data_IF_848871874358
#
_entry.id   IF_848871874358
#
_cell.length_a   1.000
_cell.length_b   1.000
_cell.length_c   1.000
_cell.angle_alpha   90.00
_cell.angle_beta   90.00
_cell.angle_gamma   90.00
#
_symmetry.space_group_name_H-M   'P 1'
#
loop_
_entity.id
_entity.type
_entity.pdbx_description
1 polymer ?
#
# COMPACT_ATOMS: atom_id res chain seq x y z
N UNK A 1 -22.78 16.50 -8.92
CA UNK A 1 -21.25 16.71 -9.19
C UNK A 1 -20.32 16.30 -10.52
N UNK A 2 -20.35 15.20 -10.90
CA UNK A 2 -19.98 14.49 -12.27
C UNK A 2 -20.61 14.80 -13.46
N UNK A 3 -22.30 14.69 -13.17
CA UNK A 3 -22.84 15.08 -14.64
C UNK A 3 -22.29 17.06 -14.86
N UNK A 4 -22.62 17.89 -13.76
CA UNK A 4 -21.85 19.18 -14.22
C UNK A 4 -20.69 19.38 -14.27
N UNK A 5 -19.53 18.65 -13.90
CA UNK A 5 -18.15 18.44 -14.26
C UNK A 5 -18.38 18.19 -15.82
N UNK A 6 -18.55 17.09 -15.81
CA UNK A 6 -19.16 16.66 -17.51
C UNK A 6 -17.47 16.07 -18.09
N UNK A 7 -16.34 16.02 -17.12
CA UNK A 7 -15.29 15.95 -18.17
C UNK A 7 -14.90 14.39 -17.36
N UNK A 8 -14.24 13.02 -17.99
CA UNK A 8 -13.64 11.95 -17.70
C UNK A 8 -13.05 11.97 -16.84
N UNK A 9 -12.07 12.96 -15.98
CA UNK A 9 -11.18 13.03 -15.58
C UNK A 9 -11.40 14.27 -13.81
N UNK A 10 -12.74 14.65 -14.01
CA UNK A 10 -13.27 15.76 -13.19
C UNK A 10 -12.35 16.93 -13.50
N UNK A 11 -11.81 17.48 -14.80
CA UNK A 11 -10.84 17.98 -14.90
C UNK A 11 -11.25 20.07 -14.29
N UNK A 12 -12.48 19.89 -14.46
CA UNK A 12 -13.40 21.24 -15.02
C UNK A 12 -13.72 21.73 -13.48
N UNK A 13 -14.07 20.62 -12.33
CA UNK A 13 -14.47 21.08 -11.02
C UNK A 13 -13.28 20.97 -10.07
N UNK A 14 -12.92 20.03 -10.58
CA UNK A 14 -11.44 19.36 -9.57
C UNK A 14 -11.87 18.30 -9.32
N UNK A 15 -10.89 17.15 -9.12
CA UNK A 15 -11.50 15.88 -7.88
C UNK A 15 -11.09 15.90 -6.98
N UNK A 16 -10.30 16.71 -5.71
CA UNK A 16 -10.54 17.22 -4.45
C UNK A 16 -11.94 17.99 -4.56
N UNK A 17 -11.88 19.10 -4.90
CA UNK A 17 -13.31 19.86 -4.98
C UNK A 17 -14.45 18.95 -4.53
N UNK A 18 -14.91 17.88 -6.04
CA UNK A 18 -15.73 17.04 -5.65
C UNK A 18 -16.10 15.99 -4.51
N UNK A 19 -14.40 15.65 -4.05
CA UNK A 19 -14.47 14.38 -3.12
C UNK A 19 -14.90 15.17 -1.84
N UNK A 20 -14.53 16.57 -1.51
CA UNK A 20 -14.82 17.02 0.08
C UNK A 20 -16.16 17.54 0.11
N UNK A 21 -17.23 17.83 -1.06
CA UNK A 21 -18.56 18.07 -0.92
C UNK A 21 -19.21 16.16 -0.85
N UNK A 22 -18.45 15.14 -1.35
CA UNK A 22 -18.96 13.83 -1.29
C UNK A 22 -18.70 13.17 0.36
N UNK A 23 -17.67 12.97 0.33
CA UNK A 23 -17.31 13.05 2.03
C UNK A 23 -17.89 14.31 3.05
N UNK A 24 -18.51 15.45 3.09
CA UNK A 24 -18.81 16.32 3.83
C UNK A 24 -20.37 15.76 3.69
N UNK A 25 -21.23 15.70 2.61
CA UNK A 25 -22.46 14.50 2.57
C UNK A 25 -22.58 13.15 3.68
N UNK A 26 -21.61 12.47 3.76
CA UNK A 26 -21.55 11.09 4.11
C UNK A 26 -21.24 11.63 5.65
N UNK A 27 -19.94 12.66 6.23
CA UNK A 27 -19.83 12.78 7.18
C UNK A 27 -21.22 13.65 8.48
N UNK A 28 -21.88 14.79 7.85
CA UNK A 28 -23.25 14.83 7.72
C UNK A 28 -24.15 13.84 8.04
N UNK A 29 -23.93 12.88 7.43
CA UNK A 29 -25.15 12.18 7.67
C UNK A 29 -24.84 11.01 8.58
N UNK A 30 -23.30 10.97 8.61
CA UNK A 30 -23.32 9.76 10.11
C UNK A 30 -23.69 10.65 11.15
N UNK A 31 -23.34 11.71 11.51
CA UNK A 31 -23.39 12.86 12.71
C UNK A 31 -24.77 12.86 12.98
N UNK A 32 -25.83 12.79 11.89
CA UNK A 32 -27.34 12.74 12.13
C UNK A 32 -28.03 11.81 12.49
N UNK A 33 -27.10 10.54 12.44
CA UNK A 33 -27.80 9.43 12.78
C UNK A 33 -27.10 8.86 14.22
N UNK A 34 -25.92 9.88 14.46
CA UNK A 34 -25.54 9.99 15.75
C UNK A 34 -24.41 8.17 15.40
N UNK A 35 -23.90 7.65 14.50
CA UNK A 35 -23.21 6.74 14.54
C UNK A 35 -21.70 7.14 13.71
N UNK A 36 -20.62 6.48 14.15
CA UNK A 36 -19.39 6.45 13.68
C UNK A 36 -19.49 6.48 12.10
N UNK A 37 -18.36 7.31 11.82
CA UNK A 37 -18.03 7.30 9.77
C UNK A 37 -18.33 5.41 9.49
N UNK A 38 -17.17 5.42 9.47
CA UNK A 38 -16.78 3.51 9.22
C UNK A 38 -18.45 3.18 9.61
N UNK A 39 -19.11 2.97 10.65
CA UNK A 39 -19.91 1.88 11.06
C UNK A 39 -21.41 2.79 9.58
N UNK A 40 -21.56 4.07 9.46
CA UNK A 40 -22.58 4.52 8.80
C UNK A 40 -22.29 4.29 7.26
N UNK A 41 -21.14 4.10 6.45
CA UNK A 41 -20.96 3.86 5.42
C UNK A 41 -20.99 2.13 5.43
N UNK A 42 -20.60 1.17 6.39
CA UNK A 42 -19.86 -0.28 6.46
C UNK A 42 -21.32 -1.03 6.86
N UNK A 43 -22.43 -0.44 7.69
CA UNK A 43 -23.12 -0.71 8.57
C UNK A 43 -22.50 -1.82 9.72
N UNK A 44 -23.76 -2.92 9.72
CA UNK A 44 -23.29 -3.89 11.08
C UNK A 44 -22.01 -4.77 10.36
N UNK A 45 -21.88 -4.72 9.04
CA UNK A 45 -20.82 -5.90 8.48
C UNK A 45 -19.32 -5.27 7.98
N UNK A 46 -19.36 -4.10 8.90
CA UNK A 46 -18.10 -3.14 8.57
C UNK A 46 -16.97 -3.35 10.23
N UNK A 47 -16.29 -4.84 10.29
CA UNK A 47 -15.18 -4.90 11.65
C UNK A 47 -14.41 -5.94 10.99
N UNK A 48 -13.42 -5.40 9.81
CA UNK A 48 -12.36 -6.09 9.67
C UNK A 48 -11.08 -4.57 9.92
N UNK A 49 -10.58 -4.99 10.80
CA UNK A 49 -9.19 -4.07 10.90
C UNK A 49 -8.62 -4.30 10.09
N UNK A 50 -7.71 -3.19 9.13
CA UNK A 50 -5.95 -3.41 8.56
C UNK A 50 -5.19 -4.26 8.65
N UNK A 51 -4.72 -4.72 7.66
CA UNK A 51 -2.90 -4.90 8.10
C UNK A 51 -2.30 -3.74 7.00
N UNK A 52 -2.07 -2.92 8.06
CA UNK A 52 -0.66 -1.79 7.47
C UNK A 52 -0.02 -2.18 7.20
N UNK A 53 0.79 -1.36 5.74
CA UNK A 53 1.87 -1.13 5.04
C UNK A 53 2.30 -0.06 5.47
N UNK A 54 3.56 -0.02 6.32
CA UNK A 54 4.03 1.19 7.06
C UNK A 54 5.40 1.45 6.01
N UNK A 55 5.29 2.44 5.36
CA UNK A 55 6.59 3.27 4.82
C UNK A 55 7.72 3.60 5.82
N UNK A 56 8.78 2.86 5.71
CA UNK A 56 9.74 2.77 6.71
C UNK A 56 11.06 3.39 5.81
N UNK A 57 11.07 3.36 4.88
CA UNK A 57 12.07 3.49 3.74
C UNK A 57 12.15 3.98 2.47
N UNK A 58 12.39 5.13 2.22
CA UNK A 58 12.07 6.07 1.13
C UNK A 58 13.09 6.11 -0.09
N UNK A 59 12.85 5.71 -1.39
CA UNK A 59 13.82 5.89 -2.61
C UNK A 59 13.15 6.81 -3.89
N UNK A 60 13.60 6.54 -4.45
CA UNK A 60 12.65 7.42 -6.08
C UNK A 60 12.54 8.41 -5.66
N UNK A 61 11.49 9.15 -6.49
CA UNK A 61 10.93 10.40 -6.32
C UNK A 61 10.60 11.01 -4.53
N UNK A 62 10.29 10.09 -3.53
CA UNK A 62 10.27 9.99 -2.35
C UNK A 62 11.29 10.66 -1.09
N UNK A 63 12.77 10.66 -2.34
CA UNK A 63 14.18 11.14 -1.55
C UNK A 63 14.96 11.36 -3.06
N UNK A 64 16.25 12.24 -2.27
CA UNK A 64 17.39 12.55 -3.53
C UNK A 64 18.22 11.85 -2.75
N UNK A 65 18.51 10.07 -3.00
CA UNK A 65 19.37 9.28 -3.15
C UNK A 65 19.48 8.10 -4.02
N UNK A 66 20.09 7.00 -3.71
CA UNK A 66 20.48 6.16 -4.99
C UNK A 66 19.64 4.64 -5.16
N UNK A 67 18.86 5.20 -4.15
CA UNK A 67 17.39 3.61 -4.25
C UNK A 67 16.49 4.13 -5.31
N UNK A 68 16.50 3.57 -6.28
CA UNK A 68 15.15 3.66 -7.46
C UNK A 68 13.67 3.14 -6.90
N UNK A 69 13.73 2.23 -6.43
CA UNK A 69 12.34 2.11 -6.14
C UNK A 69 12.06 2.95 -4.73
N UNK A 70 10.71 3.48 -4.82
CA UNK A 70 10.22 4.67 -3.98
C UNK A 70 10.13 4.27 -2.67
N UNK A 71 9.31 3.22 -2.10
CA UNK A 71 8.92 2.63 -0.40
C UNK A 71 9.64 1.10 -0.74
N UNK A 72 10.01 1.60 0.72
CA UNK A 72 9.82 0.02 1.38
C UNK A 72 8.98 0.44 2.77
N UNK A 73 7.97 -0.87 2.53
CA UNK A 73 7.12 -1.10 3.64
C UNK A 73 7.38 -2.22 4.40
N UNK A 74 7.01 -2.13 5.74
CA UNK A 74 6.83 -3.09 7.08
C UNK A 74 5.23 -3.43 6.68
N UNK A 75 4.78 -4.63 7.41
CA UNK A 75 3.44 -5.16 7.52
C UNK A 75 3.82 -6.43 8.86
N UNK A 76 3.05 -5.86 9.81
CA UNK A 76 2.94 -6.45 11.02
C UNK A 76 1.99 -7.62 10.80
N UNK A 77 2.12 -8.99 9.82
CA UNK A 77 1.01 -9.92 9.30
C UNK A 77 0.33 -11.06 10.34
N UNK A 78 1.72 -11.10 11.43
CA UNK A 78 1.10 -11.74 12.86
C UNK A 78 0.91 -11.25 13.72
N UNK A 79 0.68 -9.91 13.84
CA UNK A 79 -0.26 -9.54 15.14
C UNK A 79 -1.60 -9.98 15.48
N UNK A 80 -1.43 -10.03 16.66
CA UNK A 80 -3.36 -10.38 17.46
C UNK A 80 -4.57 -9.01 16.86
N UNK A 81 -4.07 -7.93 17.28
CA UNK A 81 -5.22 -7.04 16.81
C UNK A 81 -4.18 -5.26 15.70
N UNK A 82 -5.04 -4.78 15.70
CA UNK A 82 -4.58 -3.74 14.94
C UNK A 82 -3.57 -2.89 15.96
N UNK A 83 -3.79 -2.67 17.33
CA UNK A 83 -2.89 -2.05 18.28
C UNK A 83 -1.65 -2.53 18.50
N UNK A 84 -1.62 -4.11 18.59
CA UNK A 84 -0.15 -5.05 18.54
C UNK A 84 0.79 -4.54 17.41
N UNK A 85 -0.25 -4.44 15.97
CA UNK A 85 0.39 -4.55 14.92
C UNK A 85 1.32 -3.12 14.73
N UNK A 86 0.45 -1.83 15.25
CA UNK A 86 1.80 -0.43 15.40
C UNK A 86 2.39 -0.35 16.30
N UNK A 87 2.49 -1.16 17.33
CA UNK A 87 3.14 -1.24 18.60
C UNK A 87 4.51 -1.92 17.90
N UNK A 88 4.53 -2.93 17.08
CA UNK A 88 5.50 -4.00 16.16
C UNK A 88 5.97 -3.33 14.99
N UNK A 89 5.41 -2.55 14.50
CA UNK A 89 5.67 -1.30 13.50
C UNK A 89 6.34 -0.57 13.98
N UNK A 90 6.27 0.36 15.37
CA UNK A 90 7.07 1.65 15.73
C UNK A 90 8.32 0.81 16.53
N UNK A 91 8.10 -0.10 16.83
CA UNK A 91 9.89 -0.94 17.63
C UNK A 91 10.47 -1.38 16.51
N UNK A 92 9.90 -2.00 15.24
CA UNK A 92 10.75 -1.84 14.33
C UNK A 92 11.32 -0.86 13.73
N UNK A 93 10.74 0.23 13.41
CA UNK A 93 11.15 1.25 13.06
C UNK A 93 12.19 2.06 13.74
N UNK A 94 12.25 1.82 14.98
CA UNK A 94 13.18 2.31 16.54
C UNK A 94 14.58 1.44 15.74
N UNK A 95 14.55 0.30 15.75
CA UNK A 95 15.60 -0.89 15.58
C UNK A 95 16.16 -0.25 14.21
N UNK A 96 15.27 0.34 13.32
CA UNK A 96 15.97 0.96 11.54
C UNK A 96 16.64 1.59 11.87
N UNK A 97 16.31 2.75 12.67
CA UNK A 97 16.91 3.93 12.97
C UNK A 97 18.08 3.65 13.35
N UNK A 98 18.35 3.23 14.07
CA UNK A 98 19.27 2.58 15.48
C UNK A 98 20.19 1.72 14.25
N UNK A 99 19.69 1.02 13.37
CA UNK A 99 20.55 -0.02 12.39
C UNK A 99 21.47 1.52 11.62
N UNK A 100 20.55 2.27 10.95
CA UNK A 100 20.61 3.01 10.10
C UNK A 100 21.88 4.44 11.17
N UNK A 101 21.32 4.74 12.40
CA UNK A 101 22.68 5.41 12.70
C UNK A 101 23.88 4.65 13.17
N UNK A 102 23.93 3.63 13.29
CA UNK A 102 25.09 2.66 13.58
C UNK A 102 26.24 3.16 12.40
N UNK A 103 25.72 2.96 11.12
CA UNK A 103 25.77 2.85 9.73
C UNK A 103 26.42 4.34 9.49
N UNK A 104 26.19 4.90 10.65
CA UNK A 104 26.45 6.17 9.78
C UNK A 104 25.69 6.72 8.43
N UNK A 105 24.36 6.34 8.57
CA UNK A 105 22.96 7.34 7.48
C UNK A 105 22.05 7.57 8.28
N UNK A 106 21.90 8.50 7.15
CA UNK A 106 20.50 9.64 7.53
C UNK A 106 19.53 8.74 8.39
N UNK A 107 18.83 9.74 9.24
CA UNK A 107 17.69 9.44 9.85
C UNK A 107 16.94 10.81 9.49
N UNK A 108 16.96 11.44 8.56
CA UNK A 108 16.17 12.15 8.00
C UNK A 108 14.65 11.40 7.42
N UNK A 109 13.46 12.18 8.02
CA UNK A 109 12.35 11.53 7.32
C UNK A 109 12.08 12.26 5.90
N UNK A 110 11.23 11.36 5.19
CA UNK A 110 10.64 11.57 3.81
C UNK A 110 9.09 12.17 4.28
N UNK A 111 8.23 12.97 3.09
CA UNK A 111 7.26 12.94 3.11
C UNK A 111 6.14 12.16 3.97
N UNK A 112 6.07 10.88 3.62
CA UNK A 112 5.59 9.90 4.29
C UNK A 112 6.13 9.47 5.81
N UNK A 113 7.06 9.99 6.12
CA UNK A 113 7.19 9.98 7.44
C UNK A 113 8.64 8.31 7.65
N UNK A 114 9.03 7.76 6.86
CA UNK A 114 9.84 6.63 6.54
C UNK A 114 11.30 7.44 6.40
N UNK A 115 12.26 7.19 6.50
CA UNK A 115 13.73 7.33 6.62
C UNK A 115 13.89 7.91 5.21
N UNK A 116 15.08 8.34 4.72
CA UNK A 116 15.44 8.74 3.62
C UNK A 116 17.06 8.45 3.26
N UNK A 117 17.62 7.50 3.72
CA UNK A 117 19.48 7.45 3.37
C UNK A 117 19.76 6.71 1.98
N UNK A 118 21.15 7.83 2.13
CA UNK A 118 21.70 7.43 1.01
C UNK A 118 22.54 5.48 0.46
N UNK A 119 21.54 4.72 0.84
CA UNK A 119 21.33 3.28 0.54
C UNK A 119 22.79 2.90 -0.55
N UNK A 120 23.23 2.22 -0.71
CA UNK A 120 24.28 1.59 -1.83
C UNK A 120 23.62 0.96 -3.26
N UNK A 121 22.46 0.42 -2.99
CA UNK A 121 21.85 -0.25 -4.23
C UNK A 121 20.18 0.00 -3.70
N UNK A 122 19.33 -1.15 -4.56
CA UNK A 122 18.48 -1.38 -4.77
C UNK A 122 17.92 -2.47 -3.28
N UNK A 123 19.05 -3.44 -3.48
CA UNK A 123 18.58 -4.47 -2.34
C UNK A 123 18.89 -4.43 -0.99
N UNK A 124 20.16 -3.48 -0.84
CA UNK A 124 20.43 -3.25 0.54
C UNK A 124 19.35 -2.63 1.51
N UNK A 125 18.05 -2.12 1.50
CA UNK A 125 17.04 -2.01 2.19
C UNK A 125 15.83 -2.93 2.42
N UNK A 126 16.06 -4.70 1.66
CA UNK A 126 15.78 -5.50 2.03
C UNK A 126 16.65 -6.00 3.15
N UNK A 127 17.41 -6.32 2.87
CA UNK A 127 18.38 -6.36 4.25
C UNK A 127 18.78 -5.95 5.51
N UNK A 128 18.40 -4.63 5.16
CA UNK A 128 18.52 -3.89 6.53
C UNK A 128 17.13 -3.71 7.37
N UNK A 129 15.78 -4.29 6.29
CA UNK A 129 14.80 -4.22 6.60
C UNK A 129 14.54 -6.06 7.44
N UNK A 130 14.73 -6.82 7.04
CA UNK A 130 15.47 -7.93 7.74
C UNK A 130 15.67 -7.70 8.96
N UNK A 131 16.72 -7.46 9.24
CA UNK A 131 17.94 -7.08 10.67
C UNK A 131 17.21 -5.80 11.02
N UNK A 132 16.33 -5.03 11.14
CA UNK A 132 15.27 -4.50 11.79
C UNK A 132 14.52 -5.61 12.55
N UNK A 133 13.95 -6.18 11.50
CA UNK A 133 12.51 -6.98 12.50
C UNK A 133 13.10 -7.59 13.24
N UNK A 134 14.79 -8.24 13.02
CA UNK A 134 14.85 -9.52 13.82
C UNK A 134 15.92 -8.68 15.29
N UNK A 135 16.54 -7.55 14.70
CA UNK A 135 16.55 -6.69 16.12
C UNK A 135 15.74 -5.97 16.84
N UNK A 136 14.07 -5.71 16.56
CA UNK A 136 13.16 -5.57 17.31
C UNK A 136 12.80 -7.29 17.91
N UNK A 137 12.94 -8.13 17.44
CA UNK A 137 12.62 -9.14 18.49
C UNK A 137 11.64 -9.87 18.12
N UNK A 138 11.53 -9.62 16.79
CA UNK A 138 10.26 -10.41 15.49
C UNK A 138 10.95 -11.38 14.50
N UNK A 139 9.95 -11.83 13.81
CA UNK A 139 10.20 -13.43 12.87
C UNK A 139 9.75 -12.87 11.50
N UNK A 140 10.99 -12.38 10.26
CA UNK A 140 10.73 -12.25 9.39
C UNK A 140 9.70 -12.70 8.70
N UNK A 141 9.02 -12.68 7.48
CA UNK A 141 8.02 -13.06 7.14
C UNK A 141 6.60 -13.60 8.16
N UNK A 142 7.49 -14.16 9.02
CA UNK A 142 5.98 -14.41 10.43
C UNK A 142 5.36 -13.42 10.99
N UNK A 143 6.07 -12.44 11.45
CA UNK A 143 5.81 -11.92 12.27
C UNK A 143 5.78 -10.16 11.49
N UNK A 144 6.39 -10.19 11.21
CA UNK A 144 6.52 -8.99 9.85
C UNK A 144 7.08 -9.48 8.67
N UNK A 145 5.88 -9.05 7.70
CA UNK A 145 6.65 -9.43 6.04
C UNK A 145 7.12 -7.62 5.43
N UNK A 146 7.53 -8.03 4.50
CA UNK A 146 7.73 -6.61 3.50
C UNK A 146 6.91 -6.64 2.33
N UNK A 147 6.79 -4.97 2.06
CA UNK A 147 6.04 -4.88 1.11
C UNK A 147 6.89 -3.89 0.40
N UNK A 148 6.79 -3.58 -0.76
CA UNK A 148 7.36 -2.41 -1.45
C UNK A 148 6.87 -1.82 -3.00
N UNK A 149 6.83 -0.71 -3.16
CA UNK A 149 6.62 -0.01 -4.58
C UNK A 149 7.51 0.28 -4.80
N UNK A 150 7.69 -0.11 -6.56
CA UNK A 150 8.54 0.10 -7.49
C UNK A 150 8.30 1.77 -8.24
N UNK A 151 7.29 2.19 -8.50
CA UNK A 151 6.62 3.54 -9.16
C UNK A 151 7.60 3.08 -10.84
N UNK A 152 7.30 1.84 -11.01
CA UNK A 152 8.53 1.93 -12.19
C UNK A 152 8.68 2.66 -13.33
N UNK A 153 7.28 3.55 -13.52
CA UNK A 153 7.31 4.36 -14.90
C UNK A 153 7.68 5.23 -14.62
N UNK A 154 8.74 5.92 -13.39
CA UNK A 154 9.76 6.81 -13.22
C UNK A 154 10.77 6.75 -13.80
N UNK A 155 11.31 5.36 -13.81
CA UNK A 155 12.76 4.80 -14.74
C UNK A 155 12.26 3.77 -15.72
N UNK A 156 11.45 3.89 -16.32
CA UNK A 156 11.14 3.31 -17.40
C UNK A 156 11.37 4.19 -18.73
N UNK A 157 12.34 3.73 -19.49
CA UNK A 157 12.41 4.44 -21.03
C UNK A 157 11.97 3.88 -21.98
N UNK A 158 10.76 4.89 -22.43
CA UNK A 158 10.17 4.27 -23.60
C UNK A 158 10.60 4.23 -24.88
N UNK A 159 11.62 4.90 -25.18
CA UNK A 159 12.12 4.85 -26.54
C UNK A 159 13.44 3.60 -26.84
N UNK A 160 13.52 2.54 -25.08
CA UNK A 160 14.55 1.92 -25.47
C UNK A 160 14.01 0.44 -24.71
N UNK A 161 12.31 0.67 -24.24
CA UNK A 161 11.83 -0.46 -23.61
C UNK A 161 12.16 -0.87 -22.39
N UNK A 162 13.10 -0.44 -21.86
CA UNK A 162 13.60 -1.05 -20.77
C UNK A 162 13.91 0.12 -19.06
N UNK A 163 13.99 -0.72 -18.61
CA UNK A 163 14.19 -0.21 -16.99
C UNK A 163 15.24 -0.03 -16.45
N UNK A 164 15.61 1.64 -16.30
CA UNK A 164 17.07 1.68 -16.17
C UNK A 164 17.51 2.22 -14.60
N UNK A 165 17.84 1.05 -13.76
CA UNK A 165 17.91 1.68 -12.56
C UNK A 165 19.17 2.12 -12.47
N UNK A 166 19.63 3.46 -12.15
CA UNK A 166 20.80 4.27 -12.05
C UNK A 166 21.03 3.81 -10.41
N UNK A 167 20.63 3.39 -9.47
CA UNK A 167 21.21 3.03 -8.12
C UNK A 167 22.18 1.53 -8.32
N UNK A 168 21.79 0.90 -9.33
CA UNK A 168 22.65 -0.40 -9.80
C UNK A 168 23.48 -0.19 -11.21
N UNK A 169 23.37 1.13 -11.70
CA UNK A 169 24.44 1.45 -12.73
C UNK A 169 23.50 0.10 -13.97
N UNK A 170 22.24 0.03 -13.80
CA UNK A 170 22.05 -1.29 -14.91
C UNK A 170 20.29 -0.84 -15.54
N UNK A 171 20.37 -1.28 -16.97
CA UNK A 171 19.27 -0.99 -17.83
C UNK A 171 18.59 -2.67 -17.49
N UNK A 172 17.51 -3.14 -17.98
CA UNK A 172 16.83 -4.25 -17.70
C UNK A 172 15.91 -4.29 -19.39
N UNK A 173 15.64 -5.27 -19.51
CA UNK A 173 14.23 -5.85 -20.25
C UNK A 173 12.85 -5.76 -19.70
N UNK A 174 11.74 -5.73 -19.93
CA UNK A 174 10.69 -6.10 -18.76
C UNK A 174 11.07 -7.69 -18.03
N UNK A 175 11.06 -8.49 -19.04
CA UNK A 175 11.58 -9.87 -18.80
C UNK A 175 12.97 -10.27 -17.78
N UNK A 176 14.17 -9.31 -17.64
CA UNK A 176 15.19 -9.60 -17.19
C UNK A 176 14.67 -8.72 -15.84
N UNK A 177 14.01 -7.48 -15.59
CA UNK A 177 13.11 -6.98 -14.31
C UNK A 177 12.68 -7.59 -13.57
N UNK A 178 11.07 -8.45 -14.29
CA UNK A 178 10.63 -9.06 -13.48
C UNK A 178 11.65 -10.63 -12.96
N UNK A 179 12.45 -10.75 -13.67
CA UNK A 179 13.29 -12.05 -13.18
C UNK A 179 14.19 -11.03 -11.63
N UNK A 180 14.56 -10.11 -12.11
CA UNK A 180 15.15 -9.31 -10.80
C UNK A 180 14.26 -9.30 -9.67
N UNK A 181 12.61 -8.68 -9.85
CA UNK A 181 11.37 -8.54 -8.74
C UNK A 181 11.85 -10.38 -7.85
N UNK A 182 11.09 -11.46 -9.03
CA UNK A 182 11.06 -12.60 -8.42
C UNK A 182 12.24 -13.01 -7.55
N UNK A 183 13.87 -13.00 -7.97
CA UNK A 183 14.60 -13.00 -7.39
C UNK A 183 14.73 -12.60 -6.03
N UNK A 184 14.17 -11.55 -5.61
CA UNK A 184 13.63 -10.46 -4.31
C UNK A 184 12.78 -11.52 -3.30
N UNK A 185 11.90 -11.66 -4.52
CA UNK A 185 10.68 -12.20 -3.84
C UNK A 185 11.54 -13.45 -3.45
N UNK A 186 12.30 -14.34 -3.83
CA UNK A 186 12.36 -15.69 -3.69
C UNK A 186 13.13 -15.89 -2.05
N UNK A 187 14.29 -14.56 -2.27
CA UNK A 187 15.33 -14.30 -1.20
C UNK A 187 14.39 -13.60 -0.03
N UNK A 188 13.76 -12.73 0.16
CA UNK A 188 13.16 -12.34 1.41
C UNK A 188 11.71 -12.36 1.49
N UNK A 189 11.39 -11.87 2.65
CA UNK A 189 9.77 -11.98 3.16
C UNK A 189 8.79 -11.21 2.34
N UNK A 190 8.92 -11.01 1.26
CA UNK A 190 8.11 -10.61 0.27
C UNK A 190 6.90 -10.34 -0.10
N UNK A 191 5.41 -9.95 0.87
CA UNK A 191 4.22 -10.16 0.21
C UNK A 191 3.31 -9.43 -0.69
N UNK A 192 4.12 -8.16 -0.64
CA UNK A 192 3.34 -7.02 -1.99
C UNK A 192 4.44 -6.31 -2.59
N UNK A 193 4.27 -6.23 -4.08
CA UNK A 193 4.93 -5.28 -5.15
C UNK A 193 3.91 -4.32 -5.67
N UNK A 194 4.15 -3.00 -5.35
CA UNK A 194 3.53 -2.24 -6.30
C UNK A 194 3.80 -1.75 -7.34
N UNK A 195 3.35 -1.31 -8.17
CA UNK A 195 3.81 -0.69 -9.47
C UNK A 195 4.91 -1.30 -9.98
N UNK A 196 5.12 -3.08 -10.21
CA UNK A 196 6.50 -3.85 -10.29
C UNK A 196 6.55 -3.50 -11.76
N UNK A 197 5.65 -2.61 -12.79
CA UNK A 197 6.02 -2.34 -14.37
C UNK A 197 5.44 -0.81 -14.50
N UNK A 198 5.84 -0.44 -16.18
CA UNK A 198 5.31 0.89 -16.56
C UNK A 198 3.47 0.60 -16.78
N UNK A 199 2.93 1.76 -16.36
CA UNK A 199 1.36 1.87 -15.99
C UNK A 199 0.91 1.69 -18.17
N UNK A 200 1.69 1.43 -18.96
CA UNK A 200 0.83 1.44 -20.07
C UNK A 200 1.39 0.31 -21.09
N UNK A 201 2.20 -0.68 -19.95
CA UNK A 201 2.65 -1.83 -20.62
C UNK A 201 2.18 -3.22 -19.98
N UNK A 202 0.84 -2.88 -20.55
CA UNK A 202 -0.30 -3.76 -19.99
C UNK A 202 0.06 -5.71 -20.47
N UNK A 203 0.80 -5.64 -21.78
CA UNK A 203 1.04 -6.73 -22.02
C UNK A 203 2.14 -7.76 -21.44
N UNK A 204 3.52 -6.83 -20.93
CA UNK A 204 4.58 -7.03 -19.59
C UNK A 204 4.13 -7.41 -18.26
N UNK A 205 2.93 -6.58 -18.08
CA UNK A 205 2.23 -6.85 -16.67
C UNK A 205 1.09 -8.19 -16.57
N UNK A 206 1.00 -8.86 -17.87
CA UNK A 206 0.16 -9.64 -17.81
C UNK A 206 0.85 -10.90 -17.61
N UNK A 207 2.26 -10.56 -18.24
CA UNK A 207 3.36 -11.81 -17.99
C UNK A 207 3.74 -11.62 -16.50
N UNK A 208 4.14 -10.73 -15.60
CA UNK A 208 4.88 -10.36 -15.00
C UNK A 208 3.67 -11.28 -13.65
N UNK A 209 2.14 -11.16 -14.10
CA UNK A 209 1.19 -11.85 -13.44
C UNK A 209 0.67 -12.71 -13.43
N UNK A 210 1.43 -13.55 -14.31
CA UNK A 210 1.61 -15.25 -14.29
C UNK A 210 2.63 -15.95 -13.61
N UNK A 211 3.69 -14.84 -13.90
CA UNK A 211 5.08 -15.59 -13.36
C UNK A 211 4.88 -15.45 -11.49
N UNK A 212 4.57 -13.97 -11.09
CA UNK A 212 4.44 -13.50 -9.64
C UNK A 212 3.37 -13.39 -9.06
N UNK A 213 2.42 -13.60 -9.39
CA UNK A 213 0.73 -13.77 -8.62
C UNK A 213 0.19 -13.94 -7.94
N UNK A 214 1.09 -15.87 -8.11
CA UNK A 214 0.78 -16.62 -7.26
C UNK A 214 1.10 -16.63 -5.92
N UNK A 215 3.25 -15.95 -6.04
CA UNK A 215 4.13 -15.81 -5.27
C UNK A 215 3.55 -14.96 -4.15
N UNK A 216 3.26 -13.74 -4.91
CA UNK A 216 2.82 -12.56 -4.38
C UNK A 216 1.66 -11.46 -4.33
N UNK A 217 1.43 -10.18 -3.95
CA UNK A 217 0.59 -9.76 -4.49
C UNK A 217 1.06 -8.43 -5.06
N UNK A 218 0.15 -8.35 -6.76
CA UNK A 218 0.62 -7.00 -7.30
C UNK A 218 -0.10 -6.68 -7.41
N UNK A 219 0.02 -4.79 -6.98
CA UNK A 219 -0.70 -3.96 -6.44
C UNK A 219 -0.60 -2.89 -7.64
N UNK A 220 -1.84 -2.96 -8.72
CA UNK A 220 -1.87 -1.32 -9.42
C UNK A 220 -2.17 -0.26 -9.01
N UNK A 221 -1.48 0.69 -8.83
CA UNK A 221 -1.20 2.27 -8.52
C UNK A 221 -1.36 3.01 -9.62
N UNK A 222 -1.05 3.31 -10.67
CA UNK A 222 -0.85 4.24 -11.28
C UNK A 222 -1.25 3.29 -12.97
N UNK A 223 -1.23 2.24 -12.49
CA UNK A 223 -1.88 1.07 -13.95
C UNK A 223 -3.60 1.27 -13.52
N UNK A 224 -4.13 1.69 -12.40
CA UNK A 224 -5.35 1.15 -12.15
C UNK A 224 -6.04 2.61 -12.03
N UNK A 225 -5.43 3.62 -11.19
CA UNK A 225 -6.02 4.79 -10.83
C UNK A 225 -7.47 4.96 -9.97
N UNK A 226 -7.58 4.14 -9.70
CA UNK A 226 -9.01 3.76 -8.43
C UNK A 226 -10.02 3.69 -9.71
N UNK A 227 -9.73 3.64 -11.27
CA UNK A 227 -10.11 3.51 -12.11
C UNK A 227 -11.14 2.45 -12.45
N UNK A 228 -12.69 2.29 -12.19
CA UNK A 228 -13.24 0.87 -12.76
C UNK A 228 -13.26 0.38 -14.09
N UNK A 229 -13.08 1.59 -15.24
CA UNK A 229 -13.01 0.87 -16.26
C UNK A 229 -11.42 0.55 -16.76
N UNK A 230 -10.07 0.91 -15.50
CA UNK A 230 -9.19 0.49 -15.68
C UNK A 230 -9.20 -1.00 -15.49
N UNK A 231 -9.47 -0.70 -14.09
CA UNK A 231 -9.75 -2.15 -13.38
C UNK A 231 -10.21 -3.30 -14.22
N UNK A 232 -11.71 -3.07 -14.61
CA UNK A 232 -12.56 -3.75 -15.23
C UNK A 232 -11.34 -4.84 -16.63
N UNK A 233 -10.74 -3.58 -17.26
CA UNK A 233 -9.58 -4.09 -18.61
C UNK A 233 -8.72 -4.93 -17.62
N UNK A 234 -8.19 -5.13 -16.30
CA UNK A 234 -7.17 -5.63 -16.01
C UNK A 234 -7.40 -6.79 -15.56
N UNK A 235 -8.64 -6.56 -14.89
CA UNK A 235 -9.43 -8.12 -14.83
C UNK A 235 -9.56 -8.98 -15.59
N UNK A 236 -10.28 -8.36 -16.68
CA UNK A 236 -10.46 -9.13 -18.30
C UNK A 236 -8.95 -9.72 -18.92
N UNK A 237 -7.99 -8.98 -18.64
CA UNK A 237 -6.48 -9.54 -19.04
C UNK A 237 -5.73 -10.64 -17.94
N UNK A 238 -6.33 -10.47 -16.85
CA UNK A 238 -5.34 -11.08 -15.74
C UNK A 238 -4.21 -10.34 -15.32
N UNK A 239 -4.57 -9.23 -15.51
CA UNK A 239 -3.00 -8.27 -14.81
C UNK A 239 -3.69 -7.73 -13.79
N UNK A 240 -2.50 -8.09 -12.49
CA UNK A 240 -2.39 -7.65 -10.77
C UNK A 240 -2.87 -8.34 -10.54
N UNK A 241 -3.43 -8.53 -9.61
CA UNK A 241 -4.35 -9.08 -8.00
C UNK A 241 -4.70 -8.20 -7.26
N UNK A 242 -4.35 -6.86 -7.03
CA UNK A 242 -4.89 -5.72 -6.26
C UNK A 242 -4.70 -4.45 -6.89
N UNK A 243 -5.45 -3.61 -6.48
CA UNK A 243 -5.90 -2.20 -6.29
C UNK A 243 -5.32 -1.56 -5.47
N UNK A 244 -5.02 -0.53 -5.29
CA UNK A 244 -4.54 0.87 -4.93
C UNK A 244 -5.65 1.47 -5.03
N UNK A 245 -6.14 2.00 -3.66
CA UNK A 245 -7.88 2.79 -4.16
C UNK A 245 -7.29 4.29 -3.08
N UNK A 246 -7.08 5.42 -4.16
CA UNK A 246 -6.87 6.67 -3.59
C UNK A 246 -8.10 7.43 -3.90
N UNK A 247 -8.79 7.92 -3.20
CA UNK A 247 -10.22 8.40 -2.77
C UNK A 247 -9.82 9.77 -4.24
N UNK A 248 -9.35 10.74 -4.14
CA UNK A 248 -8.98 11.62 -4.91
C UNK A 248 -8.47 11.78 -6.62
N UNK A 249 -7.93 10.51 -6.87
CA UNK A 249 -8.16 9.71 -8.30
C UNK A 249 -9.38 9.87 -8.96
N UNK A 250 -10.23 9.35 -8.42
CA UNK A 250 -11.50 8.91 -8.90
C UNK A 250 -12.34 10.25 -8.15
N UNK A 251 -12.64 10.67 -7.06
CA UNK A 251 -13.15 11.89 -7.01
C UNK A 251 -14.23 12.19 -6.17
N UNK A 252 -15.18 11.05 -5.81
CA UNK A 252 -16.22 10.56 -5.29
C UNK A 252 -16.16 9.29 -4.20
N UNK A 253 -16.51 9.47 -3.20
CA UNK A 253 -17.02 8.39 -2.47
C UNK A 253 -17.18 7.13 -2.83
N UNK A 254 -18.45 7.35 -3.34
CA UNK A 254 -19.69 6.59 -4.60
C UNK A 254 -18.68 5.58 -5.55
N UNK A 255 -17.79 6.32 -6.42
CA UNK A 255 -16.85 5.48 -7.25
C UNK A 255 -16.20 4.46 -6.76
N UNK A 256 -15.31 4.99 -5.32
CA UNK A 256 -13.94 4.30 -4.44
C UNK A 256 -14.88 3.75 -4.34
N UNK A 257 -16.38 3.82 -3.49
CA UNK A 257 -16.59 2.08 -3.20
C UNK A 257 -16.87 1.12 -4.43
N UNK A 258 -18.15 1.75 -5.40
CA UNK A 258 -17.81 0.83 -6.73
C UNK A 258 -16.06 0.23 -7.33
N UNK A 259 -15.14 0.83 -6.98
CA UNK A 259 -13.86 -0.15 -7.40
C UNK A 259 -13.35 -0.83 -6.83
N UNK A 260 -13.73 -0.92 -5.37
CA UNK A 260 -13.04 -1.31 -4.23
C UNK A 260 -14.10 -2.62 -4.36
N UNK A 261 -15.25 -3.02 -4.26
CA UNK A 261 -16.58 -3.71 -4.56
C UNK A 261 -16.08 -4.44 -5.72
N UNK A 262 -15.68 -4.01 -7.14
CA UNK A 262 -15.60 -4.70 -8.09
C UNK A 262 -13.86 -5.50 -8.07
N UNK A 263 -12.82 -4.93 -7.39
CA UNK A 263 -12.01 -5.88 -6.86
C UNK A 263 -12.58 -7.02 -6.00
N UNK A 264 -12.96 -6.54 -5.48
CA UNK A 264 -13.64 -7.98 -4.16
C UNK A 264 -14.26 -8.97 -5.27
N UNK A 265 -15.22 -8.35 -5.57
CA UNK A 265 -15.69 -9.48 -6.53
C UNK A 265 -15.11 -10.84 -7.67
N UNK A 266 -14.02 -9.64 -8.03
CA UNK A 266 -12.89 -10.21 -9.48
C UNK A 266 -11.88 -10.97 -8.33
N UNK A 267 -12.08 -11.16 -7.29
CA UNK A 267 -11.04 -12.11 -6.05
C UNK A 267 -9.83 -11.20 -5.75
N UNK A 268 -10.14 -9.48 -6.32
CA UNK A 268 -8.71 -9.05 -5.55
C UNK A 268 -8.94 -8.29 -4.51
N UNK A 269 -7.58 -8.11 -3.91
CA UNK A 269 -7.22 -7.23 -2.95
C UNK A 269 -7.65 -6.07 -3.23
N UNK A 270 -8.25 -4.83 -2.02
CA UNK A 270 -7.93 -3.49 -2.28
C UNK A 270 -7.06 -2.99 -1.11
N UNK A 271 -6.10 -2.14 -1.56
CA UNK A 271 -5.41 -1.22 -0.50
C UNK A 271 -6.19 0.40 -0.29
N UNK A 272 -6.15 0.56 1.02
CA UNK A 272 -6.61 1.73 1.03
C UNK A 272 -5.80 2.87 1.21
N UNK A 273 -5.62 3.59 0.26
CA UNK A 273 -4.12 4.63 0.46
C UNK A 273 -4.13 6.12 0.72
N UNK A 274 -3.48 6.65 1.74
CA UNK A 274 -3.47 7.99 1.62
C UNK A 274 -2.62 8.77 0.65
N UNK A 275 -2.10 10.00 0.17
CA UNK A 275 -1.18 10.46 -0.58
C UNK A 275 0.16 11.46 -0.46
N UNK A 276 1.41 11.56 -0.74
CA UNK A 276 2.23 11.79 -0.43
C UNK A 276 2.02 13.48 0.37
N UNK A 277 1.17 14.39 -0.39
CA UNK A 277 0.90 15.59 0.48
C UNK A 277 -0.70 14.99 1.55
N UNK A 278 -0.02 15.14 2.54
CA UNK A 278 -1.50 14.43 3.62
C UNK A 278 -2.06 15.54 4.77
N UNK A 279 -3.18 15.60 4.97
CA UNK A 279 -3.71 16.16 6.43
C UNK A 279 -4.19 15.30 7.67
N UNK A 280 -3.80 15.57 8.30
CA UNK A 280 -4.74 14.97 10.08
C UNK A 280 -6.08 14.28 9.56
N UNK A 281 -6.78 14.77 8.17
CA UNK A 281 -7.98 13.83 8.37
C UNK A 281 -8.12 12.39 8.22
N UNK A 282 -8.98 11.45 9.04
CA UNK A 282 -8.43 9.97 9.18
C UNK A 282 -9.77 9.39 8.50
N UNK A 283 -10.25 9.85 7.42
CA UNK A 283 -11.63 9.20 6.66
C UNK A 283 -10.89 8.01 6.18
N UNK A 284 -9.41 7.80 5.80
CA UNK A 284 -9.65 6.50 4.84
C UNK A 284 -9.06 5.44 6.14
N UNK A 285 -9.01 5.14 7.03
CA UNK A 285 -9.14 4.92 8.60
C UNK A 285 -10.54 4.44 9.04
N UNK A 286 -11.45 5.44 8.90
CA UNK A 286 -12.99 4.92 8.50
C UNK A 286 -13.24 3.95 7.26
N UNK A 287 -12.94 4.31 6.63
CA UNK A 287 -13.29 3.82 5.04
C UNK A 287 -12.65 2.25 4.82
N UNK A 288 -11.65 2.12 5.19
CA UNK A 288 -10.57 0.52 5.06
C UNK A 288 -11.84 -0.42 5.91
N UNK A 289 -11.81 0.02 7.23
CA UNK A 289 -12.88 -0.67 8.30
C UNK A 289 -14.35 -1.25 7.59
N UNK A 290 -15.06 0.54 6.77
CA UNK A 290 -16.27 0.11 6.64
C UNK A 290 -16.35 -0.70 5.17
N UNK A 291 -15.26 -0.88 4.78
CA UNK A 291 -15.59 -1.59 3.50
C UNK A 291 -14.56 -2.98 3.45
N UNK A 292 -14.31 -3.45 4.78
CA UNK A 292 -13.83 -4.73 5.06
C UNK A 292 -12.56 -4.94 4.04
N UNK A 293 -11.98 -3.83 3.94
CA UNK A 293 -10.91 -3.75 2.51
C UNK A 293 -9.37 -4.17 3.09
N UNK A 294 -9.43 -4.76 4.19
CA UNK A 294 -8.18 -5.33 4.86
C UNK A 294 -6.68 -4.89 4.94
N UNK A 295 -6.52 -3.83 3.91
CA UNK A 295 -5.45 -3.39 4.08
C UNK A 295 -5.70 -2.08 3.83
N UNK A 296 -4.12 -1.43 4.46
CA UNK A 296 -4.42 0.61 4.27
C UNK A 296 -2.92 1.02 4.42
N UNK A 297 -2.69 1.51 3.36
CA UNK A 297 -1.42 2.13 3.19
C UNK A 297 -1.04 3.86 3.77
N UNK A 298 -0.86 4.09 4.73
CA UNK A 298 -0.68 5.24 5.34
C UNK A 298 0.44 5.96 5.93
N UNK A 299 1.85 5.73 5.80
CA UNK A 299 2.79 6.13 5.54
C UNK A 299 3.45 5.65 6.99
N UNK A 300 4.63 6.24 7.36
CA UNK A 300 5.38 5.57 8.75
C UNK A 300 4.79 6.01 10.15
N UNK A 301 5.46 5.27 11.29
CA UNK A 301 5.11 5.39 12.75
C UNK A 301 6.04 7.52 12.88
N UNK A 302 5.49 7.81 11.98
CA UNK A 302 6.30 9.38 12.40
C UNK A 302 5.37 9.97 11.55
N UNK A 303 5.62 11.51 11.86
CA UNK A 303 4.54 12.55 11.42
C UNK A 303 3.23 12.64 11.59
N UNK A 304 2.42 13.58 12.11
CA UNK A 304 1.20 13.95 12.39
C UNK A 304 -0.04 13.35 12.06
N UNK A 305 -0.11 13.56 10.66
CA UNK A 305 -0.99 13.46 9.69
C UNK A 305 -0.98 12.15 9.05
N UNK A 306 0.49 10.96 9.05
CA UNK A 306 -0.03 9.76 8.92
C UNK A 306 0.21 8.87 10.69
N UNK A 307 0.37 9.48 11.44
CA UNK A 307 -0.03 8.44 13.15
C UNK A 307 -1.40 9.18 13.21
N UNK A 308 -2.26 10.37 12.74
CA UNK A 308 -4.10 10.53 12.84
C UNK A 308 -4.40 8.92 12.19
N UNK A 309 -4.24 8.47 11.13
CA UNK A 309 -4.69 7.46 10.94
C UNK A 309 -4.67 6.29 11.31
N UNK A 310 -3.67 5.73 11.96
CA UNK A 310 -3.21 4.77 12.84
C UNK A 310 -4.15 4.93 14.26
N UNK A 311 -4.34 6.61 15.18
CA UNK A 311 -4.63 6.55 16.18
C UNK A 311 -6.26 6.32 15.82
N UNK A 312 -6.93 6.84 14.68
CA UNK A 312 -8.24 6.56 14.13
C UNK A 312 -8.57 4.83 14.07
N UNK A 313 -7.80 4.50 13.95
CA UNK A 313 -7.47 2.39 13.91
C UNK A 313 -7.80 1.98 15.14
N UNK A 314 -6.93 2.68 16.21
CA UNK A 314 -7.32 1.89 17.27
C UNK A 314 -8.63 2.49 18.31
N UNK A 315 -9.09 3.71 17.59
CA UNK A 315 -10.44 4.38 18.70
C UNK A 315 -11.47 3.44 17.88
N UNK A 316 -11.23 3.07 16.45
CA UNK A 316 -12.05 2.03 15.84
C UNK A 316 -12.02 0.63 16.97
N UNK A 317 -10.95 -0.15 16.61
CA UNK A 317 -10.48 -0.88 17.52
C UNK A 317 -11.42 -1.06 19.09
N UNK A 318 -11.26 -0.20 19.45
CA UNK A 318 -11.68 -0.55 20.87
C UNK A 318 -13.29 0.16 20.94
N UNK A 319 -14.12 0.53 19.49
CA UNK A 319 -15.44 0.82 19.77
C UNK A 319 -16.20 -0.71 19.12
N UNK A 320 -15.27 -1.32 18.71
CA UNK A 320 -15.48 -2.90 17.73
C UNK A 320 -15.81 -3.73 18.95
N UNK A 321 -14.66 -3.60 20.19
CA UNK A 321 -14.61 -4.49 20.69
C UNK A 321 -14.10 -6.12 20.25
N UNK A 322 -15.13 -7.36 20.72
CA UNK A 322 -14.76 -8.53 20.72
C UNK A 322 -15.26 -8.70 19.14
N UNK A 323 -16.06 -7.67 18.37
CA UNK A 323 -16.64 -8.00 17.17
C UNK A 323 -15.11 -7.91 16.02
N UNK A 324 -14.20 -6.50 16.49
CA UNK A 324 -13.26 -6.58 15.49
C UNK A 324 -12.55 -7.44 15.34
N UNK A 325 -12.34 -7.60 14.04
CA UNK A 325 -10.99 -8.50 13.23
C UNK A 325 -10.15 -7.92 12.61
N UNK A 326 -8.79 -8.66 13.23
CA UNK A 326 -7.62 -7.87 12.81
C UNK A 326 -6.99 -9.34 11.76
N UNK A 327 -7.52 -9.53 10.46
CA UNK A 327 -6.82 -10.84 9.20
C UNK A 327 -4.89 -10.94 9.43
N UNK A 328 -4.24 -10.11 9.53
CA UNK A 328 -3.00 -10.40 9.48
C UNK A 328 -2.25 -11.03 8.10
N UNK A 329 -1.71 -12.25 8.14
CA UNK A 329 -1.27 -12.61 6.69
C UNK A 329 -2.85 -13.25 5.80
N UNK A 330 -3.49 -13.22 6.87
CA UNK A 330 -4.98 -13.32 5.44
C UNK A 330 -5.88 -12.52 4.79
N UNK A 331 -5.24 -11.38 5.68
CA UNK A 331 -5.70 -10.22 4.69
C UNK A 331 -4.92 -10.13 3.29
N UNK A 332 -4.44 -11.35 2.99
CA UNK A 332 -3.86 -11.73 1.32
C UNK A 332 -5.25 -12.69 0.94
N UNK A 333 -6.04 -12.31 0.85
CA UNK A 333 -7.10 -13.56 0.47
C UNK A 333 -6.79 -14.12 -1.09
N UNK A 334 -6.30 -12.82 -2.31
CA UNK A 334 -5.80 -13.52 -3.26
C UNK A 334 -4.46 -13.93 -3.75
N UNK A 335 -4.14 -14.84 -2.47
CA UNK A 335 -2.75 -15.91 -2.32
C UNK A 335 -3.01 -16.64 -1.97
N UNK A 336 -2.73 -18.03 -2.25
CA UNK A 336 -3.42 -18.88 -1.90
C UNK A 336 -2.57 -19.50 -0.44
N UNK A 337 -3.18 -20.27 0.46
CA UNK A 337 -2.51 -20.62 1.55
C UNK A 337 -0.97 -20.96 2.01
N UNK A 338 -0.79 -21.68 0.58
CA UNK A 338 0.82 -22.15 -0.03
C UNK A 338 1.98 -20.83 -0.13
N UNK A 339 1.40 -20.25 -0.83
CA UNK A 339 1.85 -19.05 -1.02
C UNK A 339 2.41 -18.19 0.68
N UNK A 340 1.10 -18.28 1.20
CA UNK A 340 1.07 -16.97 2.51
C UNK A 340 2.44 -18.09 3.38
N UNK A 341 2.30 -19.38 3.80
CA UNK A 341 3.06 -20.10 3.73
C UNK A 341 4.57 -20.10 3.88
N UNK A 342 4.75 -20.09 2.66
CA UNK A 342 5.98 -19.63 2.41
C UNK A 342 6.43 -18.55 2.33
N UNK A 343 5.75 -17.11 2.43
CA UNK A 343 6.43 -16.16 2.87
C UNK A 343 6.51 -16.26 4.58
N UNK A 344 5.82 -16.33 5.13
CA UNK A 344 5.98 -16.74 6.78
C UNK A 344 7.17 -17.74 7.00
N UNK A 345 7.52 -18.44 5.90
CA UNK A 345 9.04 -19.65 6.45
C UNK A 345 10.37 -18.83 5.91
N UNK A 346 10.38 -18.01 5.25
CA UNK A 346 11.73 -17.14 5.04
C UNK A 346 11.93 -16.28 6.16
#
# INVERSE_FOLDING_TARGET
MIKLDGTPNKGKLGANAILGVSLAAARAAADELETPLYNYLGGFNGHVLPTPMMNVINGGKHANNKVDFQEFMIMPVGAPTVKEAIRMGAETFHSLKAILNERGYSTAVGDEGGFAPDLKNNEEPFEILVEAIEKAGYKPGKDVAIAFDCASSEFYNADTKTYDLVGDGKSYTADEFVSLLESIVDKYPVVSIEDPLDENEWEDWQKATERLGKKVQLVGDDLFVTNTDYLAKGIKMGVGNSILIKLNQIGTLTETVEAVEMAKQAGYTAVISHRSGETEDTTIADLVVALNAGQIKTGSMSRGERIAKYNQLIRIEDQLGLVGEYKGIHSFYNLSDQARDAIQAK
#
